data_IF_873730069198
#
_entry.id   IF_873730069198
#
_cell.length_a   1.000
_cell.length_b   1.000
_cell.length_c   1.000
_cell.angle_alpha   90.00
_cell.angle_beta   90.00
_cell.angle_gamma   90.00
#
_symmetry.space_group_name_H-M   'P 1'
#
loop_
_entity.id
_entity.type
_entity.pdbx_description
1 polymer ?
#
# COMPACT_ATOMS: atom_id res chain seq x y z
N UNK A 1 31.16 12.13 -1.05
CA UNK A 1 30.45 10.32 -1.07
C UNK A 1 30.90 9.76 0.11
N UNK A 2 30.16 9.39 0.81
CA UNK A 2 29.43 8.57 2.11
C UNK A 2 30.55 7.26 2.39
N UNK A 3 31.19 7.29 3.79
CA UNK A 3 31.70 6.36 3.54
C UNK A 3 31.08 4.97 3.39
N UNK A 4 29.79 4.43 3.29
CA UNK A 4 29.39 3.29 2.02
C UNK A 4 30.10 3.16 0.76
N UNK A 5 29.47 4.20 -0.03
CA UNK A 5 29.74 4.24 -1.18
C UNK A 5 31.66 4.30 -1.51
N UNK A 6 32.36 4.32 -0.58
CA UNK A 6 33.58 4.57 -0.63
C UNK A 6 34.00 3.14 -0.58
N UNK A 7 33.15 2.84 0.29
CA UNK A 7 33.51 0.63 0.39
C UNK A 7 32.81 -0.29 -0.80
N UNK A 8 32.22 0.22 -1.05
CA UNK A 8 31.67 -0.28 -2.55
C UNK A 8 32.30 0.04 -3.66
N UNK A 9 33.20 1.08 -3.60
CA UNK A 9 34.27 1.25 -4.95
C UNK A 9 35.38 0.68 -4.35
N UNK A 10 35.92 0.46 -3.44
CA UNK A 10 37.35 -0.02 -2.88
C UNK A 10 37.04 -1.84 -3.20
N UNK A 11 36.06 -2.42 -3.35
CA UNK A 11 35.46 -3.80 -3.44
C UNK A 11 34.98 -3.83 -4.88
N UNK A 12 34.85 -2.55 -5.83
CA UNK A 12 34.33 -2.92 -6.95
C UNK A 12 33.02 -3.65 -6.76
N UNK A 13 31.91 -3.22 -5.76
CA UNK A 13 30.82 -3.23 -5.90
C UNK A 13 29.38 -2.66 -6.55
N UNK A 14 28.88 -2.79 -7.32
CA UNK A 14 27.96 -1.66 -8.30
C UNK A 14 26.48 -1.90 -7.30
N UNK A 15 26.12 -1.06 -6.47
CA UNK A 15 24.45 -1.39 -6.31
C UNK A 15 23.41 -0.85 -7.37
N UNK A 16 22.92 -1.42 -7.98
CA UNK A 16 21.58 -0.86 -9.13
C UNK A 16 20.74 -1.68 -8.31
N UNK A 17 19.33 -1.10 -8.60
CA UNK A 17 18.11 -1.06 -8.45
C UNK A 17 17.84 -2.41 -9.31
N UNK A 18 17.13 -3.75 -8.81
CA UNK A 18 16.32 -4.26 -9.54
C UNK A 18 15.00 -3.99 -10.99
N UNK A 19 14.57 -5.06 -10.94
CA UNK A 19 12.93 -4.68 -11.14
C UNK A 19 12.11 -4.63 -9.94
N UNK A 20 11.53 -3.74 -9.95
CA UNK A 20 10.35 -3.10 -9.01
C UNK A 20 8.94 -4.41 -9.31
N UNK A 21 9.14 -5.50 -7.70
CA UNK A 21 7.87 -6.73 -8.46
C UNK A 21 6.59 -5.89 -7.12
N UNK A 22 6.99 -5.14 -6.51
CA UNK A 22 5.79 -4.89 -5.41
C UNK A 22 5.94 -3.24 -5.22
N UNK A 23 4.33 -2.46 -5.55
CA UNK A 23 4.08 -1.54 -5.15
C UNK A 23 3.73 -1.53 -3.93
N UNK A 24 4.16 -0.79 -2.90
CA UNK A 24 3.28 -0.50 -1.75
C UNK A 24 3.01 0.71 -1.79
N UNK A 25 1.62 0.56 -1.02
CA UNK A 25 0.13 2.15 -0.88
C UNK A 25 -0.24 2.06 0.36
N UNK A 26 0.69 3.07 1.28
CA UNK A 26 -0.39 3.55 2.73
C UNK A 26 -1.65 4.37 1.92
N UNK A 27 -2.64 3.85 2.30
CA UNK A 27 -4.14 4.68 2.07
C UNK A 27 -4.95 5.90 2.97
N UNK A 28 -3.39 6.06 4.16
CA UNK A 28 -3.80 6.77 5.42
C UNK A 28 -3.93 6.37 6.77
N UNK A 29 -4.18 7.17 7.46
CA UNK A 29 -3.66 6.49 9.29
C UNK A 29 -5.14 6.38 10.23
N UNK A 30 -6.42 6.32 9.18
CA UNK A 30 -7.43 5.96 10.04
C UNK A 30 -7.30 4.57 9.96
N UNK A 31 -7.33 3.90 11.57
CA UNK A 31 -7.97 3.08 12.04
C UNK A 31 -8.97 2.65 13.23
N UNK A 32 -8.93 1.71 13.24
CA UNK A 32 -10.18 1.18 14.51
C UNK A 32 -9.12 0.93 15.59
N UNK A 33 -8.14 0.75 15.37
CA UNK A 33 -7.28 0.44 17.01
C UNK A 33 -6.15 1.18 17.02
N UNK A 34 -5.86 1.74 18.18
CA UNK A 34 -4.62 2.42 18.57
C UNK A 34 -3.76 1.49 19.26
N UNK A 35 -2.53 0.72 18.75
CA UNK A 35 -1.57 0.21 19.12
C UNK A 35 -0.48 1.20 19.47
N UNK A 36 0.10 0.75 20.52
CA UNK A 36 1.75 1.44 21.17
C UNK A 36 2.83 1.73 20.52
N UNK A 37 3.39 0.17 19.53
CA UNK A 37 3.60 -0.17 18.60
C UNK A 37 3.39 0.27 17.09
N UNK A 38 2.65 1.16 16.70
CA UNK A 38 2.32 1.42 15.29
C UNK A 38 3.63 2.68 15.37
N UNK A 39 4.35 2.18 14.08
CA UNK A 39 5.39 3.16 13.28
C UNK A 39 4.76 4.87 12.39
N UNK A 40 3.32 4.12 12.28
CA UNK A 40 2.64 5.30 11.40
C UNK A 40 1.42 6.20 12.03
N UNK A 41 1.67 5.49 13.61
CA UNK A 41 0.58 6.73 14.57
C UNK A 41 -1.00 6.34 14.19
N UNK A 42 -1.40 5.67 13.69
CA UNK A 42 -2.96 5.37 13.55
C UNK A 42 -3.50 5.62 14.27
N UNK A 43 -4.74 5.50 13.88
CA UNK A 43 -6.25 5.16 14.97
C UNK A 43 -7.40 6.07 14.48
N UNK A 44 -8.24 5.60 15.18
CA UNK A 44 -10.17 6.10 15.11
C UNK A 44 -9.71 7.75 14.44
N UNK A 45 -9.60 8.46 15.39
CA UNK A 45 -9.67 9.97 15.14
C UNK A 45 -8.57 10.56 13.92
N UNK A 46 -7.60 9.85 13.25
CA UNK A 46 -6.98 10.26 12.24
C UNK A 46 -8.07 10.49 11.06
N UNK A 47 -7.42 11.77 10.23
CA UNK A 47 -8.44 12.14 9.12
C UNK A 47 -7.53 11.88 8.00
N UNK A 48 -6.34 11.53 8.17
CA UNK A 48 -4.94 11.39 6.74
C UNK A 48 -5.82 9.67 6.00
N UNK A 49 -6.79 10.46 5.07
CA UNK A 49 -6.79 9.32 4.34
C UNK A 49 -6.75 9.73 2.76
N UNK A 50 -6.20 8.53 1.78
CA UNK A 50 -5.79 8.88 0.49
C UNK A 50 -6.91 9.72 -0.33
N UNK A 51 -7.51 10.61 -1.19
CA UNK A 51 -7.96 10.73 -1.94
C UNK A 51 -8.26 9.85 -3.21
N UNK A 52 -9.88 9.66 -3.84
CA UNK A 52 -9.96 9.25 -5.22
C UNK A 52 -9.25 9.51 -6.52
N UNK A 53 -9.08 10.49 -6.05
CA UNK A 53 -8.26 11.32 -7.09
C UNK A 53 -6.46 10.66 -7.37
N UNK A 54 -6.07 11.02 -5.75
CA UNK A 54 -5.21 10.32 -5.65
C UNK A 54 -4.94 8.87 -6.21
N UNK A 55 -5.78 8.06 -5.54
CA UNK A 55 -6.17 6.62 -6.07
C UNK A 55 -6.05 6.47 -7.86
N UNK A 56 -6.88 7.23 -8.46
CA UNK A 56 -7.02 7.52 -9.97
C UNK A 56 -5.70 7.09 -10.39
N UNK A 57 -4.82 8.57 -10.07
CA UNK A 57 -3.03 9.15 -10.40
C UNK A 57 -2.72 7.74 -10.65
N UNK A 58 -2.77 6.91 -9.27
CA UNK A 58 -1.74 5.64 -8.70
C UNK A 58 -2.08 4.63 -10.09
N UNK A 59 -3.64 4.39 -10.13
CA UNK A 59 -4.14 3.36 -10.98
C UNK A 59 -3.58 3.68 -12.42
N UNK A 60 -3.79 4.85 -13.04
CA UNK A 60 -2.88 5.66 -14.55
C UNK A 60 -1.37 5.55 -14.57
N UNK A 61 -0.64 5.40 -13.10
CA UNK A 61 0.47 4.88 -13.30
C UNK A 61 1.06 3.74 -13.55
N UNK A 62 0.23 2.92 -12.15
CA UNK A 62 0.27 1.36 -12.82
C UNK A 62 -0.05 0.85 -13.84
N UNK A 63 -0.92 1.41 -14.77
CA UNK A 63 -1.46 0.50 -15.87
C UNK A 63 0.10 0.89 -16.41
N UNK A 64 0.75 1.94 -16.85
CA UNK A 64 1.93 1.73 -17.67
C UNK A 64 3.15 1.20 -17.29
N UNK A 65 2.85 0.38 -16.18
CA UNK A 65 4.23 -0.34 -15.59
C UNK A 65 3.73 -1.93 -15.68
N UNK A 66 4.89 -3.02 -15.25
CA UNK A 66 4.52 -3.96 -15.70
C UNK A 66 4.69 -4.81 -13.53
N UNK A 67 4.84 -3.77 -12.87
CA UNK A 67 4.82 -4.26 -11.28
C UNK A 67 3.24 -4.69 -11.23
N UNK A 68 3.57 -6.68 -10.73
CA UNK A 68 2.68 -7.55 -10.42
C UNK A 68 1.55 -7.27 -9.27
N UNK A 69 2.24 -6.71 -8.10
CA UNK A 69 2.17 -6.80 -7.08
C UNK A 69 1.42 -4.89 -6.55
N UNK A 70 0.37 -4.99 -6.33
CA UNK A 70 0.02 -3.94 -5.07
C UNK A 70 -0.50 -4.30 -3.57
N UNK A 71 0.41 -3.59 -2.78
CA UNK A 71 0.70 -4.39 -1.36
C UNK A 71 -0.05 -2.81 -0.78
N UNK A 72 -1.50 -3.18 -0.47
CA UNK A 72 -1.68 -2.26 0.43
C UNK A 72 -1.68 -2.13 2.26
N UNK A 73 -1.11 -0.99 2.46
CA UNK A 73 -1.24 -0.64 3.89
C UNK A 73 -1.60 0.80 4.50
N UNK A 74 -1.86 0.75 5.73
CA UNK A 74 -1.74 2.09 6.16
C UNK A 74 -2.36 1.81 7.80
N UNK A 75 -3.25 2.27 8.50
CA UNK A 75 -3.74 2.27 9.43
C UNK A 75 -4.87 0.96 9.31
N UNK A 76 -6.00 0.60 8.97
CA UNK A 76 -6.70 0.33 8.58
C UNK A 76 -7.63 0.47 7.22
N UNK A 77 -6.92 -0.04 5.81
CA UNK A 77 -6.99 0.25 4.63
C UNK A 77 -8.87 -0.06 4.40
N UNK A 78 -9.20 -1.30 4.83
CA UNK A 78 -10.37 -1.22 4.59
C UNK A 78 -11.53 -0.04 4.83
N UNK A 79 -10.79 0.58 5.93
CA UNK A 79 -11.98 1.62 6.75
C UNK A 79 -11.94 2.94 5.44
N UNK A 80 -11.05 2.94 4.38
CA UNK A 80 -11.36 3.99 3.76
C UNK A 80 -12.40 3.45 2.91
N UNK A 81 -13.49 4.81 2.42
CA UNK A 81 -14.65 4.54 1.43
C UNK A 81 -14.35 4.55 0.15
N UNK A 82 -12.97 4.38 -0.27
CA UNK A 82 -12.81 4.10 -1.42
C UNK A 82 -11.62 2.84 -1.31
N UNK A 83 -11.63 2.12 -0.46
CA UNK A 83 -11.30 0.88 -0.62
C UNK A 83 -11.50 -0.29 -1.75
N UNK A 84 -12.89 -0.56 -1.72
CA UNK A 84 -13.36 -1.57 -2.61
C UNK A 84 -13.03 -0.93 -3.88
N UNK A 85 -12.86 0.37 -4.17
CA UNK A 85 -12.89 1.23 -5.75
C UNK A 85 -11.39 0.78 -6.12
N UNK A 86 -10.29 0.51 -5.11
CA UNK A 86 -9.09 1.05 -5.19
C UNK A 86 -8.95 -0.52 -5.95
N UNK A 87 -9.45 -1.46 -5.09
CA UNK A 87 -8.64 -3.25 -5.45
C UNK A 87 -9.40 -3.23 -6.51
N UNK A 88 -11.06 -2.86 -6.91
CA UNK A 88 -11.73 -3.11 -8.35
C UNK A 88 -11.37 -2.72 -9.50
N UNK A 89 -10.07 -1.31 -9.29
CA UNK A 89 -9.83 -1.03 -10.82
C UNK A 89 -8.07 -1.69 -10.62
N UNK A 90 -7.84 -2.15 -9.50
CA UNK A 90 -6.24 -2.67 -9.64
C UNK A 90 -6.67 -4.20 -10.09
N UNK A 91 -7.71 -4.94 -9.54
CA UNK A 91 -7.91 -5.95 -10.66
C UNK A 91 -8.69 -5.87 -12.26
N UNK A 92 -9.28 -4.99 -12.72
CA UNK A 92 -9.12 -4.48 -13.80
C UNK A 92 -8.23 -3.91 -14.60
N UNK A 93 -7.18 -4.03 -14.37
CA UNK A 93 -5.96 -3.69 -15.02
C UNK A 93 -5.64 -5.24 -16.10
N UNK A 94 -5.04 -4.90 -17.13
CA UNK A 94 -4.32 -6.15 -17.85
C UNK A 94 -2.82 -6.12 -18.02
N UNK A 95 -2.39 -6.96 -17.35
CA UNK A 95 -3.07 -8.55 -16.89
C UNK A 95 -3.38 -7.37 -15.01
N UNK A 96 -4.16 -8.71 -14.95
CA UNK A 96 -4.59 -7.87 -13.23
C UNK A 96 -3.79 -8.34 -12.13
N UNK A 97 -3.16 -6.89 -11.55
CA UNK A 97 -2.52 -7.47 -10.43
C UNK A 97 -2.97 -8.13 -9.57
N UNK A 98 -1.84 -8.27 -8.78
CA UNK A 98 -2.21 -9.32 -7.44
C UNK A 98 -2.18 -8.06 -6.64
N UNK A 99 -2.81 -8.43 -5.26
CA UNK A 99 -2.97 -7.64 -4.18
C UNK A 99 -2.95 -8.65 -2.97
N UNK A 100 -2.48 -7.54 -2.00
CA UNK A 100 -1.92 -7.52 -1.05
C UNK A 100 -2.60 -6.65 0.24
N UNK A 101 -3.50 -7.28 1.10
CA UNK A 101 -4.17 -5.81 1.99
C UNK A 101 -3.03 -6.12 3.94
N UNK A 102 -3.06 -5.94 4.09
CA UNK A 102 -2.17 -5.73 5.62
C UNK A 102 -3.41 -5.37 6.53
N UNK A 103 -4.06 -6.14 6.63
CA UNK A 103 -5.67 -6.25 7.75
C UNK A 103 -4.76 -6.91 9.27
N UNK A 104 -5.59 -5.63 10.10
CA UNK A 104 -5.58 -6.05 11.63
C UNK A 104 -6.63 -7.22 12.19
N UNK A 105 -7.18 -7.54 11.20
CA UNK A 105 -8.23 -8.87 11.20
C UNK A 105 -9.65 -8.56 12.50
N UNK A 106 -9.12 -7.73 13.22
CA UNK A 106 -10.31 -7.38 14.18
C UNK A 106 -11.57 -6.48 13.27
N UNK A 107 -10.76 -5.67 12.21
CA UNK A 107 -12.11 -4.89 11.39
C UNK A 107 -12.96 -5.84 10.51
N UNK A 108 -12.31 -7.03 10.36
CA UNK A 108 -13.52 -7.86 9.08
C UNK A 108 -14.61 -8.49 10.32
N UNK A 109 -14.59 -8.44 11.94
CA UNK A 109 -15.29 -8.47 12.42
C UNK A 109 -16.73 -7.35 12.18
N UNK A 110 -16.33 -6.42 11.95
CA UNK A 110 -16.70 -5.08 11.99
C UNK A 110 -17.63 -4.96 10.39
N UNK A 111 -16.59 -5.67 9.74
CA UNK A 111 -17.12 -5.39 7.95
C UNK A 111 -18.20 -7.01 7.81
N UNK A 112 -18.51 -7.75 8.57
CA UNK A 112 -19.06 -9.01 8.01
C UNK A 112 -20.05 -9.10 7.64
N UNK A 113 -20.53 -9.15 6.64
CA UNK A 113 -21.81 -8.58 5.84
C UNK A 113 -21.76 -7.76 4.72
N UNK A 114 -20.57 -7.08 5.00
CA UNK A 114 -20.27 -6.08 3.70
C UNK A 114 -19.11 -6.56 2.52
N UNK A 115 -18.25 -8.06 3.51
CA UNK A 115 -17.24 -8.60 2.26
C UNK A 115 -18.03 -9.72 1.25
N UNK A 116 -19.78 -9.40 1.68
CA UNK A 116 -20.17 -10.80 0.71
C UNK A 116 -21.01 -9.98 0.09
N UNK A 117 -20.94 -8.85 -0.32
CA UNK A 117 -22.01 -7.86 -1.32
C UNK A 117 -21.41 -7.60 -2.52
#
# INVERSE_FOLDING_TARGET
>A
MNRFAQKLAEHTISLRRGHPESLQVNVGKLCNLTCVHCHVNAGPKRKEIMTRETIDRIIDWLAKTDIPIVDLTGGAPEMISDFRYFIERVKALQPPRHVIDRCNLIILLEQIGRAHV
#
